data_IF_387960559196
#
_entry.id   IF_387960559196
#
_cell.length_a   1.000
_cell.length_b   1.000
_cell.length_c   1.000
_cell.angle_alpha   90.00
_cell.angle_beta   90.00
_cell.angle_gamma   90.00
#
_symmetry.space_group_name_H-M   'P 1'
#
loop_
_entity.id
_entity.type
_entity.pdbx_description
1 polymer ?
#
# COMPACT_ATOMS: atom_id res chain seq x y z
N UNK A 1 19.87 -30.73 -26.84
CA UNK A 1 20.03 -29.27 -26.15
C UNK A 1 18.64 -29.29 -25.64
N UNK A 2 18.60 -29.51 -24.06
CA UNK A 2 17.36 -29.68 -23.46
C UNK A 2 16.79 -27.81 -23.22
N UNK A 3 15.58 -27.20 -23.75
CA UNK A 3 15.17 -26.55 -23.30
C UNK A 3 14.25 -26.11 -21.84
N UNK A 4 15.10 -25.93 -20.83
CA UNK A 4 13.78 -25.55 -19.90
C UNK A 4 12.96 -24.40 -20.06
N UNK A 5 11.79 -24.82 -20.23
CA UNK A 5 10.79 -24.13 -20.03
C UNK A 5 10.55 -24.11 -18.52
N UNK A 6 10.90 -23.04 -17.86
CA UNK A 6 10.58 -22.64 -16.63
C UNK A 6 9.13 -22.00 -16.82
N UNK A 7 7.96 -22.33 -16.43
CA UNK A 7 6.27 -22.13 -16.47
C UNK A 7 6.15 -21.58 -14.85
N UNK A 8 6.79 -21.26 -14.10
CA UNK A 8 6.51 -20.72 -12.69
C UNK A 8 6.40 -19.39 -12.53
N UNK A 9 4.92 -18.42 -13.09
CA UNK A 9 4.99 -17.54 -12.56
C UNK A 9 6.05 -17.08 -11.33
N UNK A 10 6.96 -16.13 -11.57
CA UNK A 10 7.55 -15.62 -9.71
C UNK A 10 6.37 -15.08 -9.06
N UNK A 11 6.27 -15.79 -7.78
CA UNK A 11 5.55 -15.00 -6.95
C UNK A 11 5.68 -13.66 -6.41
N UNK A 12 4.65 -13.17 -7.20
CA UNK A 12 4.82 -11.25 -7.35
C UNK A 12 4.02 -10.91 -5.92
N UNK A 13 4.21 -11.94 -4.92
CA UNK A 13 3.45 -11.78 -3.15
C UNK A 13 4.96 -10.82 -2.49
N UNK A 14 5.17 -9.53 -3.26
CA UNK A 14 5.79 -8.43 -2.68
C UNK A 14 5.04 -7.36 -1.50
N UNK A 15 5.23 -7.32 -0.28
CA UNK A 15 4.38 -6.29 -0.27
C UNK A 15 4.51 -5.33 -0.74
N UNK A 16 3.86 -3.65 -0.25
CA UNK A 16 4.23 -2.07 -0.52
C UNK A 16 5.52 -1.89 -0.21
N UNK A 17 6.60 -1.80 -0.86
CA UNK A 17 8.03 -1.30 0.00
C UNK A 17 7.88 0.60 0.59
N UNK A 18 8.45 1.07 1.01
CA UNK A 18 8.42 2.51 1.45
C UNK A 18 8.53 3.13 0.30
N UNK A 19 8.91 3.19 -0.80
CA UNK A 19 8.89 3.70 -1.57
C UNK A 19 7.98 3.71 -2.64
N UNK A 20 7.11 2.51 -2.66
CA UNK A 20 5.78 2.48 -3.31
C UNK A 20 4.60 3.48 -3.01
N UNK A 21 4.97 2.98 -1.11
CA UNK A 21 3.77 3.87 -0.76
C UNK A 21 4.04 5.56 -0.84
N UNK A 22 5.50 5.84 -0.80
CA UNK A 22 5.59 7.70 -1.50
C UNK A 22 4.96 7.61 -2.56
N UNK A 23 5.06 6.76 -3.83
CA UNK A 23 4.88 6.78 -5.03
C UNK A 23 2.95 7.05 -4.99
N UNK A 24 2.53 6.13 -4.12
CA UNK A 24 1.06 6.19 -4.30
C UNK A 24 0.68 7.58 -3.32
N UNK A 25 1.38 7.81 -2.46
CA UNK A 25 1.37 9.07 -1.51
C UNK A 25 1.12 10.64 -2.39
N UNK A 26 2.35 10.63 -3.35
CA UNK A 26 2.55 11.49 -4.17
C UNK A 26 1.40 12.02 -5.23
N UNK A 27 1.00 10.13 -5.74
CA UNK A 27 0.16 10.57 -7.25
C UNK A 27 -1.10 11.12 -6.58
N UNK A 28 -1.80 10.52 -5.61
CA UNK A 28 -2.68 10.87 -4.25
C UNK A 28 -3.15 12.23 -4.38
N UNK A 29 -2.03 12.79 -3.61
CA UNK A 29 -1.78 13.87 -3.72
C UNK A 29 -2.11 15.16 -5.21
N UNK A 30 -1.87 14.47 -5.87
CA UNK A 30 -1.68 15.25 -7.71
C UNK A 30 -3.31 14.48 -7.67
N UNK A 31 -4.31 14.10 -7.24
CA UNK A 31 -5.89 13.79 -7.67
C UNK A 31 -5.89 12.70 -8.31
N UNK A 32 -5.04 11.46 -8.28
CA UNK A 32 -5.23 10.23 -9.48
C UNK A 32 -5.61 9.42 -9.00
N UNK A 33 -6.40 8.46 -9.89
CA UNK A 33 -7.02 7.60 -9.64
C UNK A 33 -6.63 6.16 -9.24
N UNK A 34 -7.01 5.74 -8.15
CA UNK A 34 -6.87 4.33 -7.85
C UNK A 34 -6.15 3.03 -9.07
N UNK A 35 -6.91 3.21 -10.11
CA UNK A 35 -6.63 2.59 -11.01
C UNK A 35 -5.15 2.78 -11.64
N UNK A 36 -4.75 4.20 -11.97
CA UNK A 36 -3.66 5.00 -12.34
C UNK A 36 -2.69 4.35 -11.59
N UNK A 37 -2.76 5.24 -10.25
CA UNK A 37 -1.40 4.42 -9.65
C UNK A 37 -1.53 2.81 -9.14
N UNK A 38 -2.36 2.22 -9.44
CA UNK A 38 -2.31 0.81 -9.76
C UNK A 38 -1.30 0.14 -11.17
N UNK A 39 -2.12 1.07 -12.22
CA UNK A 39 -1.26 0.88 -13.84
C UNK A 39 -0.03 1.32 -13.74
N UNK A 40 0.69 2.23 -12.58
CA UNK A 40 2.18 2.81 -12.64
C UNK A 40 2.70 1.98 -12.07
N UNK A 41 2.67 1.39 -10.86
CA UNK A 41 3.29 0.68 -9.90
C UNK A 41 3.13 -1.01 -10.23
N UNK A 42 2.44 -1.07 -11.67
CA UNK A 42 2.50 -2.44 -11.38
C UNK A 42 1.68 -3.49 -10.79
N UNK A 43 0.81 -2.69 -9.78
CA UNK A 43 -0.01 -3.21 -8.78
C UNK A 43 -0.98 -3.42 -8.78
N UNK A 44 -1.77 -4.81 -7.96
CA UNK A 44 -3.36 -4.76 -8.42
C UNK A 44 -4.16 -3.49 -7.72
N UNK A 45 -5.01 -3.35 -8.51
CA UNK A 45 -5.69 -2.21 -7.77
C UNK A 45 -6.36 -2.30 -6.52
N UNK A 46 -6.86 -3.36 -6.25
CA UNK A 46 -7.01 -3.57 -4.63
C UNK A 46 -6.45 -3.78 -3.78
N UNK A 47 -4.61 -3.64 -4.13
CA UNK A 47 -3.83 -3.52 -3.19
C UNK A 47 -3.70 -2.24 -2.80
N UNK A 48 -3.47 -1.56 -4.23
CA UNK A 48 -3.47 -0.07 -4.28
C UNK A 48 -4.77 0.95 -2.76
N UNK A 49 -6.23 0.10 -3.04
CA UNK A 49 -7.47 0.98 -2.24
C UNK A 49 -6.70 0.25 -0.66
N UNK A 50 -6.88 -1.26 -0.72
CA UNK A 50 -6.31 -1.62 0.60
C UNK A 50 -5.09 -0.92 1.47
N UNK A 51 -4.69 -0.53 0.81
CA UNK A 51 -3.36 0.33 1.21
C UNK A 51 -3.68 1.83 1.73
N UNK A 52 -4.41 2.48 1.18
CA UNK A 52 -4.88 3.61 1.07
C UNK A 52 -5.37 3.55 1.97
N UNK A 53 -6.92 2.71 2.05
CA UNK A 53 -7.55 2.38 3.68
C UNK A 53 -7.26 2.16 5.13
N UNK A 54 -5.61 1.84 4.79
CA UNK A 54 -5.15 1.33 5.97
C UNK A 54 -4.52 2.77 6.40
N UNK A 55 -4.07 3.55 5.29
CA UNK A 55 -3.09 4.46 5.77
C UNK A 55 -4.29 6.24 5.55
N UNK A 56 -5.36 5.80 5.47
CA UNK A 56 -6.35 7.00 5.92
C UNK A 56 -6.64 6.93 7.37
N UNK A 57 -6.51 8.16 8.19
CA UNK A 57 -6.61 9.07 9.56
C UNK A 57 -7.08 10.30 9.30
N UNK A 58 -8.10 10.00 10.51
CA UNK A 58 -8.90 11.38 10.40
C UNK A 58 -7.73 12.43 11.49
N UNK A 59 -7.59 13.73 10.66
CA UNK A 59 -6.74 14.47 11.60
C UNK A 59 -7.23 15.77 11.73
N UNK A 60 -7.09 16.66 12.50
CA UNK A 60 -7.47 17.99 13.11
C UNK A 60 -6.68 19.23 12.25
N UNK A 61 -7.88 19.99 11.80
CA UNK A 61 -7.39 21.35 11.49
C UNK A 61 -7.02 22.38 12.10
N UNK A 62 -6.44 24.00 11.95
CA UNK A 62 -6.46 24.64 12.78
C UNK A 62 -7.58 25.16 13.80
N UNK A 63 -8.85 25.28 12.80
CA UNK A 63 -10.47 25.21 13.47
C UNK A 63 -11.28 24.33 13.98
N UNK A 64 -9.84 23.61 14.77
CA UNK A 64 -10.60 22.36 15.14
C UNK A 64 -11.65 21.21 14.30
N UNK A 65 -11.49 21.97 13.14
CA UNK A 65 -12.55 20.97 12.14
C UNK A 65 -11.71 19.32 11.27
N UNK A 66 -12.66 18.48 11.50
CA UNK A 66 -11.69 17.09 10.93
C UNK A 66 -11.53 16.68 9.58
N UNK A 67 -10.65 16.18 9.11
CA UNK A 67 -10.37 15.96 7.63
C UNK A 67 -10.05 14.65 7.92
N UNK A 68 -10.20 13.77 6.52
CA UNK A 68 -9.31 12.42 6.47
C UNK A 68 -8.56 12.91 5.40
N UNK A 69 -7.20 12.42 5.47
CA UNK A 69 -5.61 12.30 5.15
C UNK A 69 -5.25 10.99 4.94
N UNK A 70 -4.63 10.73 3.68
CA UNK A 70 -3.89 9.10 3.36
C UNK A 70 -2.42 9.66 4.16
N UNK A 71 -1.77 8.57 4.93
CA UNK A 71 -0.52 9.39 5.35
C UNK A 71 0.04 7.76 5.47
N UNK A 72 1.40 7.43 4.40
CA UNK A 72 1.89 6.03 4.08
C UNK A 72 2.63 5.52 5.48
N UNK A 73 3.26 6.38 6.42
CA UNK A 73 3.72 5.97 7.84
C UNK A 73 2.84 5.44 8.83
N UNK A 74 1.62 5.86 8.58
CA UNK A 74 -0.04 5.47 9.36
C UNK A 74 -0.34 4.15 8.95
N UNK A 75 -0.31 4.26 7.16
CA UNK A 75 -0.60 2.51 6.95
C UNK A 75 0.85 1.38 7.41
N UNK A 76 2.16 2.14 7.87
CA UNK A 76 3.44 0.81 7.78
C UNK A 76 3.11 0.82 9.42
N UNK A 77 2.74 1.27 10.49
CA UNK A 77 2.80 1.32 11.14
C UNK A 77 1.66 0.45 11.80
N UNK A 78 0.41 0.21 11.05
CA UNK A 78 -0.47 -0.22 11.34
C UNK A 78 -0.52 -2.09 10.56
N UNK A 79 0.48 -2.07 9.87
CA UNK A 79 0.81 -3.24 8.82
C UNK A 79 1.80 -4.14 9.84
N UNK A 80 2.82 -3.13 10.63
CA UNK A 80 3.58 -3.52 11.43
C UNK A 80 3.23 -4.19 12.90
N UNK A 81 2.09 -4.08 13.70
CA UNK A 81 1.16 -3.65 14.57
C UNK A 81 0.75 -5.07 14.04
N UNK A 82 0.08 -4.96 13.14
CA UNK A 82 -0.69 -6.73 13.20
C UNK A 82 -0.07 -7.54 12.37
N UNK A 83 1.42 -7.39 12.15
CA UNK A 83 2.42 -8.64 11.61
C UNK A 83 2.77 -9.04 12.80
N UNK A 84 3.28 -8.27 14.14
CA UNK A 84 3.14 -9.08 15.62
C UNK A 84 2.72 -9.68 16.31
N UNK A 85 0.87 -9.78 15.54
CA UNK A 85 -0.13 -10.53 16.22
C UNK A 85 -0.07 -11.75 15.14
N UNK A 86 0.45 -11.76 14.24
CA UNK A 86 0.13 -13.11 13.60
C UNK A 86 2.40 -14.01 13.19
N UNK A 87 1.60 -15.03 14.04
CA UNK A 87 2.84 -16.13 14.21
C UNK A 87 1.68 -17.23 15.25
N UNK A 88 2.81 -18.43 15.37
CA UNK A 88 2.54 -19.02 16.62
C UNK A 88 2.65 -18.54 18.00
N UNK A 89 1.77 -18.27 18.72
CA UNK A 89 2.15 -18.21 20.21
C UNK A 89 2.81 -19.47 20.74
N UNK A 90 4.14 -19.00 21.21
CA UNK A 90 4.42 -19.33 22.34
C UNK A 90 3.80 -19.98 23.44
#
# INVERSE_FOLDING_TARGET
MAQYNCTMKRRSFKHLNAYERGQIAALRKEGRSIRYIAKQLGRAPSTISREIKRGTVTQLKSDLSTYEAYFPEAGQAIYEKRRKNCGAKL
#
